data_IF_502038247975
#
_entry.id   IF_502038247975
#
_cell.length_a   1.000
_cell.length_b   1.000
_cell.length_c   1.000
_cell.angle_alpha   90.00
_cell.angle_beta   90.00
_cell.angle_gamma   90.00
#
_symmetry.space_group_name_H-M   'P 1'
#
loop_
_entity.id
_entity.type
_entity.pdbx_description
1 polymer ?
#
# COMPACT_ATOMS: atom_id res chain seq x y z
N UNK A 1 18.28 0.65 19.80
CA UNK A 1 17.76 -0.09 18.53
C UNK A 1 18.62 0.31 17.65
N UNK A 2 19.13 -0.57 16.95
CA UNK A 2 19.74 -1.23 16.19
C UNK A 2 19.42 -0.56 14.70
N UNK A 3 20.08 0.01 14.09
CA UNK A 3 19.60 1.08 12.38
C UNK A 3 18.34 -0.56 11.69
N UNK A 4 19.22 -1.15 11.56
CA UNK A 4 18.49 -2.12 10.91
C UNK A 4 16.93 -2.73 11.60
N UNK A 5 16.67 -2.64 13.08
CA UNK A 5 15.50 -2.88 13.82
C UNK A 5 14.90 -1.45 13.71
N UNK A 6 14.97 -0.41 13.45
CA UNK A 6 14.42 1.02 13.54
C UNK A 6 14.14 1.42 12.17
N UNK A 7 14.55 0.34 11.38
CA UNK A 7 13.76 0.42 9.69
C UNK A 7 12.61 -0.62 9.42
N UNK A 8 12.98 -1.97 10.31
CA UNK A 8 11.79 -2.64 10.14
C UNK A 8 10.68 -1.95 10.93
N UNK A 9 10.56 -1.56 11.78
CA UNK A 9 9.79 -1.05 12.69
C UNK A 9 8.65 0.38 12.28
N UNK A 10 9.91 1.70 11.49
CA UNK A 10 9.31 2.51 10.12
C UNK A 10 8.23 1.55 8.99
N UNK A 11 9.09 0.84 8.61
CA UNK A 11 7.91 -0.06 7.59
C UNK A 11 6.94 -0.70 7.95
N UNK A 12 6.78 -1.31 9.31
CA UNK A 12 5.40 -1.82 9.66
C UNK A 12 4.85 -0.51 10.44
N UNK A 13 4.91 0.32 10.68
CA UNK A 13 4.40 1.65 10.92
C UNK A 13 3.91 2.19 9.92
N UNK A 14 4.74 2.61 8.92
CA UNK A 14 4.21 3.22 7.46
C UNK A 14 3.09 1.92 6.36
N UNK A 15 3.15 0.92 6.75
CA UNK A 15 2.66 0.23 5.95
C UNK A 15 1.51 -0.39 6.45
N UNK A 16 1.01 -0.24 8.11
CA UNK A 16 0.14 -0.94 8.34
C UNK A 16 -0.45 -0.11 9.87
N UNK A 17 -1.58 -0.94 9.73
CA UNK A 17 -1.85 0.20 11.34
C UNK A 17 -1.62 -0.67 12.73
N UNK A 18 -0.60 -1.54 12.65
CA UNK A 18 -0.10 -2.22 13.67
C UNK A 18 0.45 -1.22 14.70
N UNK A 19 0.07 -1.01 16.10
CA UNK A 19 0.85 -0.42 17.36
C UNK A 19 2.28 -1.23 17.21
N UNK A 20 3.68 -0.32 16.97
CA UNK A 20 4.80 -0.98 17.05
C UNK A 20 5.48 -0.02 18.04
N UNK A 21 6.02 -0.71 19.36
CA UNK A 21 6.83 0.80 20.15
C UNK A 21 8.14 0.93 19.90
N UNK A 22 8.37 2.50 20.11
CA UNK A 22 9.57 2.83 20.01
C UNK A 22 9.47 4.31 19.33
N UNK A 23 10.31 4.83 19.56
CA UNK A 23 10.50 6.31 19.04
C UNK A 23 11.30 6.33 17.57
N UNK A 24 10.38 6.94 16.58
CA UNK A 24 10.93 6.73 15.45
C UNK A 24 11.70 8.07 15.41
N UNK A 25 12.95 8.00 15.08
CA UNK A 25 13.93 9.25 14.86
C UNK A 25 12.52 10.47 14.20
N UNK A 26 13.06 11.76 14.40
CA UNK A 26 12.59 13.03 13.99
C UNK A 26 13.48 13.02 12.68
N UNK A 27 14.40 12.82 12.63
CA UNK A 27 15.13 13.03 11.00
C UNK A 27 14.73 12.73 10.05
N UNK A 28 13.71 11.19 9.53
CA UNK A 28 12.81 10.32 8.91
C UNK A 28 14.27 9.87 8.05
N UNK A 29 15.10 9.24 8.55
CA UNK A 29 16.35 8.58 8.36
C UNK A 29 16.11 7.12 8.33
N UNK A 30 14.82 6.48 9.15
CA UNK A 30 14.63 5.76 9.60
C UNK A 30 13.59 5.18 8.13
N UNK A 31 12.53 5.60 8.49
CA UNK A 31 11.66 5.58 6.89
C UNK A 31 12.26 5.64 5.60
N UNK A 32 13.70 6.46 5.56
CA UNK A 32 14.07 6.49 3.74
C UNK A 32 14.28 4.86 3.82
N UNK A 33 15.20 4.52 4.77
CA UNK A 33 15.72 3.13 5.24
C UNK A 33 15.14 2.04 5.36
N UNK A 34 13.65 2.25 5.46
CA UNK A 34 12.76 1.23 5.97
C UNK A 34 12.14 0.72 4.61
N UNK A 35 12.79 1.31 3.14
CA UNK A 35 11.88 0.59 2.21
C UNK A 35 12.28 -0.87 1.56
N UNK A 36 13.88 -1.45 2.05
CA UNK A 36 14.04 -2.69 1.88
C UNK A 36 13.14 -3.87 2.59
N UNK A 37 12.52 -3.33 3.64
CA UNK A 37 11.50 -4.43 4.53
C UNK A 37 10.12 -4.01 3.93
N UNK A 38 9.77 -3.68 2.77
CA UNK A 38 8.51 -2.96 2.48
C UNK A 38 7.98 -4.46 2.45
N UNK A 39 8.94 -5.68 1.44
CA UNK A 39 8.54 -7.02 0.61
C UNK A 39 8.03 -7.66 2.47
N UNK A 40 9.07 -7.65 2.96
CA UNK A 40 8.99 -8.58 4.02
C UNK A 40 7.91 -7.78 4.85
N UNK A 41 7.23 -7.07 4.84
CA UNK A 41 5.64 -6.37 5.31
C UNK A 41 5.31 -7.11 4.67
N UNK A 42 4.65 -7.07 3.53
CA UNK A 42 4.01 -7.93 2.67
C UNK A 42 3.89 -9.44 2.73
N UNK A 43 5.22 -9.94 3.16
CA UNK A 43 4.81 -11.09 3.20
C UNK A 43 4.30 -11.88 4.44
N UNK A 44 4.50 -10.84 5.68
CA UNK A 44 3.60 -10.98 7.04
C UNK A 44 2.29 -10.72 6.89
N UNK A 45 1.75 -9.86 6.28
CA UNK A 45 0.45 -9.19 6.20
C UNK A 45 -0.05 -10.67 5.12
N UNK A 46 0.88 -11.39 4.01
CA UNK A 46 0.12 -12.34 3.16
C UNK A 46 0.07 -13.43 4.19
N UNK A 47 0.77 -13.76 4.72
CA UNK A 47 0.30 -14.85 6.22
C UNK A 47 -0.77 -14.94 6.60
N UNK A 48 -1.35 -13.62 7.61
CA UNK A 48 -2.61 -13.68 8.10
C UNK A 48 -3.52 -13.33 7.07
N UNK A 49 -3.66 -12.51 6.23
CA UNK A 49 -4.70 -13.22 5.28
C UNK A 49 -4.77 -14.63 4.59
N UNK A 50 -4.19 -14.75 4.31
CA UNK A 50 -3.57 -16.44 3.73
C UNK A 50 -4.53 -17.35 4.97
N UNK A 51 -4.17 -17.40 6.08
CA UNK A 51 -4.66 -18.21 7.48
C UNK A 51 -6.09 -17.46 7.31
N UNK A 52 -6.67 -16.50 7.53
CA UNK A 52 -8.17 -15.84 7.86
C UNK A 52 -8.93 -15.90 6.30
N UNK A 53 -7.94 -16.33 5.26
CA UNK A 53 -8.49 -16.41 4.10
C UNK A 53 -9.17 -18.35 4.32
N UNK A 54 -8.34 -19.24 4.82
CA UNK A 54 -8.35 -20.51 4.96
C UNK A 54 -9.85 -20.43 5.73
N UNK A 55 -9.87 -20.11 7.10
CA UNK A 55 -10.52 -20.38 7.86
C UNK A 55 -12.50 -19.09 7.30
N UNK A 56 -12.31 -17.98 6.53
CA UNK A 56 -13.55 -17.75 5.99
C UNK A 56 -14.13 -18.14 5.50
N UNK A 57 -13.16 -19.18 4.24
CA UNK A 57 -13.55 -19.92 2.98
C UNK A 57 -14.36 -21.22 3.70
N UNK A 58 -14.10 -21.62 4.91
CA UNK A 58 -14.45 -23.12 5.57
C UNK A 58 -15.81 -22.67 6.32
N UNK A 59 -15.82 -21.14 7.07
CA UNK A 59 -17.09 -20.71 7.67
C UNK A 59 -18.37 -20.20 7.29
N UNK A 60 -18.00 -19.45 5.91
CA UNK A 60 -18.55 -18.88 5.14
C UNK A 60 -18.78 -18.99 3.83
N UNK A 61 -20.08 -18.20 3.09
CA UNK A 61 -20.08 -18.13 1.50
C UNK A 61 -18.87 -17.67 1.01
N UNK A 62 -18.53 -18.37 -0.56
CA UNK A 62 -17.24 -17.38 -0.66
C UNK A 62 -17.55 -15.69 -1.25
N UNK A 63 -18.61 -15.65 -1.32
CA UNK A 63 -19.06 -13.81 -1.56
C UNK A 63 -18.70 -13.27 -0.02
N UNK A 64 -19.11 -13.75 1.53
CA UNK A 64 -19.40 -13.29 2.52
C UNK A 64 -17.53 -13.05 3.13
N UNK A 65 -16.83 -14.46 2.65
CA UNK A 65 -15.89 -14.85 2.62
C UNK A 65 -14.88 -13.23 2.06
N UNK A 66 -14.92 -13.27 0.96
CA UNK A 66 -14.30 -12.50 0.08
C UNK A 66 -14.65 -11.11 0.53
N UNK A 67 -15.91 -10.33 1.17
CA UNK A 67 -15.86 -9.26 1.66
C UNK A 67 -14.64 -8.85 2.99
N UNK A 68 -15.25 -10.28 3.76
CA UNK A 68 -14.43 -9.91 5.37
C UNK A 68 -13.04 -9.75 4.81
N UNK A 69 -12.32 -10.69 3.94
CA UNK A 69 -11.07 -10.59 3.50
C UNK A 69 -10.45 -9.55 2.73
N UNK A 70 -11.68 -8.47 2.09
CA UNK A 70 -11.13 -7.30 1.32
C UNK A 70 -11.09 -6.40 3.05
N UNK A 71 -11.74 -6.59 3.48
CA UNK A 71 -12.15 -5.83 4.95
C UNK A 71 -10.96 -5.67 5.31
N UNK A 72 -10.43 -6.74 5.96
CA UNK A 72 -9.57 -7.05 6.85
C UNK A 72 -7.68 -6.33 6.25
N UNK A 73 -7.94 -6.68 4.92
CA UNK A 73 -6.37 -6.42 4.23
C UNK A 73 -6.55 -4.78 4.29
N UNK A 74 -7.82 -4.36 4.27
CA UNK A 74 -7.86 -2.53 3.78
C UNK A 74 -8.01 -2.42 5.18
N UNK A 75 -8.40 -2.55 6.02
CA UNK A 75 -7.64 -2.30 7.69
C UNK A 75 -6.72 -3.04 8.14
N UNK A 76 -5.56 -3.57 7.55
CA UNK A 76 -4.34 -3.38 7.92
C UNK A 76 -3.47 -2.57 7.21
N UNK A 77 -3.66 -2.51 6.15
CA UNK A 77 -3.20 -1.81 5.49
C UNK A 77 -3.38 0.44 5.66
N UNK A 78 -4.35 0.59 6.46
CA UNK A 78 -4.86 1.66 7.01
C UNK A 78 -5.30 2.27 5.47
N UNK A 79 -5.93 1.57 4.57
CA UNK A 79 -6.00 2.54 3.37
C UNK A 79 -5.46 3.29 2.67
N UNK A 80 -3.84 3.48 3.13
CA UNK A 80 -2.87 3.91 2.53
C UNK A 80 -3.16 3.89 0.66
N UNK A 81 -3.18 2.52 0.48
CA UNK A 81 -3.30 2.59 -1.32
C UNK A 81 -4.60 2.89 -2.03
N UNK A 82 -5.48 2.63 -0.94
CA UNK A 82 -6.97 2.95 -1.59
C UNK A 82 -6.97 5.09 -1.79
N UNK A 83 -6.03 5.55 -0.91
CA UNK A 83 -6.42 7.13 -0.31
C UNK A 83 -5.87 7.57 -2.03
N UNK A 84 -4.30 6.54 -2.28
CA UNK A 84 -3.08 7.02 -3.53
C UNK A 84 -4.11 6.77 -4.74
N UNK A 85 -4.93 5.75 -4.63
CA UNK A 85 -5.78 5.53 -5.80
C UNK A 85 -6.80 6.83 -6.23
N UNK A 86 -7.54 7.27 -4.94
CA UNK A 86 -8.66 8.14 -4.98
C UNK A 86 -8.00 9.12 -5.81
N UNK A 87 -6.86 10.15 -4.82
CA UNK A 87 -6.25 10.59 -5.24
C UNK A 87 -6.04 11.23 -6.66
N UNK A 88 -5.21 9.97 -6.99
CA UNK A 88 -4.61 9.46 -8.58
C UNK A 88 -6.07 9.85 -9.61
N UNK A 89 -6.91 9.19 -9.29
CA UNK A 89 -8.11 9.25 -9.93
C UNK A 89 -8.90 10.66 -10.48
N UNK A 90 -9.06 11.49 -8.84
CA UNK A 90 -9.16 12.50 -8.90
C UNK A 90 -8.45 13.53 -9.59
N UNK A 91 -7.56 13.60 -9.71
CA UNK A 91 -6.41 14.08 -10.14
C UNK A 91 -6.30 13.56 -11.99
N UNK A 92 -5.88 12.63 -12.17
CA UNK A 92 -5.88 12.42 -13.56
C UNK A 92 -7.31 12.59 -14.34
N UNK A 93 -8.44 12.33 -13.83
CA UNK A 93 -9.74 11.65 -14.93
C UNK A 93 -9.99 13.47 -14.60
N UNK A 94 -9.34 14.49 -14.07
CA UNK A 94 -9.77 15.93 -13.88
C UNK A 94 -9.68 16.57 -15.38
N UNK A 95 -9.13 16.25 -15.98
CA UNK A 95 -8.68 16.76 -17.37
C UNK A 95 -8.71 18.31 -17.38
N UNK A 96 -7.48 18.43 -15.98
CA UNK A 96 -7.06 19.88 -15.82
C UNK A 96 -5.44 19.67 -16.19
N UNK A 97 -4.62 20.92 -16.14
CA UNK A 97 -3.40 21.03 -16.20
C UNK A 97 -2.55 20.48 -15.19
N UNK A 98 -1.31 19.86 -15.22
CA UNK A 98 -0.75 18.99 -13.94
C UNK A 98 -0.50 20.11 -12.66
N UNK A 99 -0.36 21.37 -13.13
CA UNK A 99 -0.16 22.05 -11.75
C UNK A 99 -1.50 21.54 -10.50
N UNK A 100 -2.84 22.31 -11.28
CA UNK A 100 -4.00 21.95 -10.14
C UNK A 100 -4.43 20.46 -10.17
N UNK A 101 -3.76 19.35 -11.12
CA UNK A 101 -3.99 17.77 -10.58
C UNK A 101 -2.85 17.78 -9.33
N UNK A 102 -1.85 18.29 -9.33
CA UNK A 102 -1.17 18.15 -8.16
C UNK A 102 -1.16 18.68 -7.26
N UNK A 103 -2.45 19.44 -7.22
CA UNK A 103 -3.00 20.71 -6.00
C UNK A 103 -4.09 19.76 -5.77
N UNK A 104 -5.03 18.67 -6.66
CA UNK A 104 -6.10 18.00 -6.02
C UNK A 104 -5.82 16.82 -5.56
N UNK A 105 -4.53 16.36 -5.51
CA UNK A 105 -4.19 15.27 -5.17
C UNK A 105 -3.47 15.56 -3.71
N UNK A 106 -3.32 16.83 -3.17
CA UNK A 106 -2.90 17.24 -1.70
C UNK A 106 -4.30 17.67 -1.18
N UNK A 107 -4.95 17.72 -1.88
CA UNK A 107 -6.70 17.71 -0.92
C UNK A 107 -7.29 16.97 -0.69
N UNK A 108 -7.45 16.70 1.10
CA UNK A 108 -7.58 15.78 1.11
C UNK A 108 -9.13 15.09 0.96
N UNK A 109 -10.24 15.91 0.59
CA UNK A 109 -11.50 15.96 0.08
C UNK A 109 -11.49 15.30 -1.18
N UNK A 110 -12.48 13.53 -1.27
CA UNK A 110 -12.35 12.73 -1.98
C UNK A 110 -13.41 12.99 -3.32
N UNK A 111 -12.53 13.75 -4.59
CA UNK A 111 -13.99 13.93 -5.88
C UNK A 111 -14.52 12.20 -6.37
N UNK A 112 -15.86 13.06 -7.39
CA UNK A 112 -16.49 12.02 -7.79
C UNK A 112 -15.41 10.77 -8.38
N UNK A 113 -14.56 11.59 -9.13
CA UNK A 113 -13.72 10.19 -9.86
C UNK A 113 -13.05 9.08 -8.77
N UNK A 114 -12.69 9.59 -7.54
CA UNK A 114 -11.97 8.81 -7.01
C UNK A 114 -13.38 7.87 -5.95
N UNK A 115 -14.26 8.19 -5.83
CA UNK A 115 -15.36 7.47 -5.51
C UNK A 115 -15.62 6.49 -6.46
N UNK A 116 -15.41 6.76 -8.02
CA UNK A 116 -15.86 5.55 -8.81
C UNK A 116 -14.84 4.53 -9.06
N UNK A 117 -13.41 4.97 -8.73
CA UNK A 117 -12.31 4.04 -8.53
C UNK A 117 -12.09 3.45 -7.55
N UNK A 118 -12.62 3.68 -6.54
CA UNK A 118 -12.41 2.72 -5.52
C UNK A 118 -13.46 1.52 -5.40
N UNK A 119 -14.91 2.24 -5.82
CA UNK A 119 -16.16 1.08 -5.89
C UNK A 119 -15.88 0.04 -6.75
N UNK A 120 -15.19 0.82 -8.09
CA UNK A 120 -14.84 -0.42 -9.08
C UNK A 120 -13.68 -1.10 -8.63
N UNK A 121 -12.74 -0.59 -7.78
CA UNK A 121 -11.49 -1.58 -7.65
C UNK A 121 -11.92 -2.51 -6.85
N UNK A 122 -13.06 -2.16 -5.67
CA UNK A 122 -13.51 -2.72 -4.72
C UNK A 122 -14.41 -4.26 -4.97
N UNK A 123 -15.45 -3.61 -5.92
CA UNK A 123 -16.01 -4.71 -6.91
C UNK A 123 -15.12 -5.55 -7.53
N UNK A 124 -14.38 -5.38 -8.23
CA UNK A 124 -12.77 -6.29 -8.73
C UNK A 124 -12.81 -7.45 -7.91
N UNK A 125 -11.73 -6.88 -6.74
CA UNK A 125 -11.36 -7.45 -5.83
C UNK A 125 -12.77 -8.43 -5.18
N UNK A 126 -13.78 -8.14 -4.51
CA UNK A 126 -14.35 -8.95 -3.92
C UNK A 126 -15.36 -9.92 -5.42
N UNK A 127 -15.08 -10.06 -6.52
CA UNK A 127 -15.72 -10.21 -7.41
C UNK A 127 -14.38 -11.43 -7.77
N UNK A 128 -13.54 -10.76 -7.85
CA UNK A 128 -12.30 -12.21 -8.22
C UNK A 128 -11.96 -12.59 -7.17
N UNK A 129 -12.09 -12.44 -5.87
CA UNK A 129 -12.54 -13.59 -4.80
C UNK A 129 -12.80 -14.45 -4.62
N UNK A 130 -14.36 -13.83 -4.97
CA UNK A 130 -15.41 -15.02 -4.45
C UNK A 130 -15.45 -15.69 -5.70
N UNK A 131 -14.98 -15.67 -6.80
CA UNK A 131 -14.48 -16.89 -8.32
C UNK A 131 -14.11 -17.52 -7.66
N UNK A 132 -13.23 -17.49 -6.70
CA UNK A 132 -11.56 -18.65 -6.80
C UNK A 132 -12.06 -19.65 -5.29
N UNK A 133 -11.40 -20.88 -5.91
CA UNK A 133 -11.38 -22.38 -5.00
C UNK A 133 -10.65 -21.42 -3.43
N UNK A 134 -10.85 -21.97 -2.30
CA UNK A 134 -10.04 -22.29 -1.01
C UNK A 134 -8.72 -22.29 -1.22
N UNK A 135 -8.06 -23.14 -1.82
CA UNK A 135 -6.39 -23.10 -2.23
C UNK A 135 -6.22 -21.71 -2.94
N UNK A 136 -6.96 -21.56 -4.00
CA UNK A 136 -6.54 -20.42 -4.67
C UNK A 136 -6.41 -19.11 -3.95
N UNK A 137 -7.49 -19.01 -3.42
CA UNK A 137 -7.81 -17.55 -2.49
C UNK A 137 -6.72 -17.84 -1.45
N UNK A 138 -6.07 -18.69 -0.50
CA UNK A 138 -4.75 -19.20 0.19
C UNK A 138 -3.49 -18.28 -0.38
N UNK A 139 -3.50 -18.83 -1.68
CA UNK A 139 -2.23 -18.44 -2.70
C UNK A 139 -1.79 -16.77 -3.17
N UNK A 140 -3.42 -16.56 -3.51
CA UNK A 140 -3.93 -15.01 -4.12
C UNK A 140 -3.61 -13.98 -2.90
N UNK A 141 -4.21 -14.54 -1.53
CA UNK A 141 -3.77 -13.71 -0.79
C UNK A 141 -2.90 -13.11 0.50
N UNK A 142 -1.93 -14.60 0.37
CA UNK A 142 -0.33 -14.28 0.35
C UNK A 142 0.16 -13.74 -0.76
N UNK A 143 0.10 -14.13 -1.97
CA UNK A 143 1.10 -13.11 -2.51
C UNK A 143 0.63 -11.34 -3.24
N UNK A 144 -0.65 -11.75 -3.05
CA UNK A 144 -1.15 -9.87 -3.16
C UNK A 144 -0.41 -9.24 -2.44
N UNK A 145 -0.50 -9.11 -1.73
CA UNK A 145 0.25 -8.59 0.04
C UNK A 145 1.65 -8.12 -0.27
N UNK A 146 2.53 -9.19 -0.71
CA UNK A 146 3.79 -9.26 -1.24
C UNK A 146 4.05 -8.67 -2.22
N UNK A 147 3.42 -8.91 -3.77
CA UNK A 147 3.34 -7.86 -5.10
C UNK A 147 3.34 -6.24 -4.74
N UNK A 148 1.96 -6.26 -4.12
CA UNK A 148 1.71 -4.93 -3.70
C UNK A 148 3.21 -4.20 -3.08
N UNK A 149 3.78 -4.82 -2.16
CA UNK A 149 4.81 -4.23 -1.74
C UNK A 149 6.07 -4.12 -2.19
N UNK A 150 6.09 -5.07 -3.60
CA UNK A 150 7.43 -4.97 -4.29
C UNK A 150 6.99 -4.21 -5.54
N UNK A 151 5.93 -3.60 -5.44
CA UNK A 151 5.51 -2.49 -6.81
C UNK A 151 5.97 -1.01 -5.91
N UNK A 152 5.87 -0.81 -4.67
CA UNK A 152 6.20 0.30 -4.00
C UNK A 152 7.62 0.65 -4.45
N UNK A 153 7.96 -0.85 -4.02
CA UNK A 153 10.25 -0.40 -4.19
C UNK A 153 10.33 -0.55 -5.43
N UNK A 154 9.87 -0.76 -6.24
CA UNK A 154 9.63 -0.47 -7.93
C UNK A 154 9.55 0.68 -8.40
N UNK A 155 8.79 1.50 -8.08
CA UNK A 155 8.51 2.39 -8.19
C UNK A 155 9.18 3.68 -7.37
N UNK A 156 9.65 3.50 -6.81
CA UNK A 156 10.67 4.36 -5.97
C UNK A 156 11.88 4.24 -6.53
N UNK A 157 12.29 3.43 -7.12
CA UNK A 157 13.91 2.76 -7.57
C UNK A 157 13.64 3.74 -9.45
N UNK A 158 12.62 3.32 -9.56
CA UNK A 158 12.87 3.44 -11.68
C UNK A 158 11.93 4.95 -11.56
N UNK A 159 11.07 5.78 -11.10
CA UNK A 159 10.45 6.64 -11.50
C UNK A 159 10.52 8.00 -10.55
N UNK A 160 11.58 9.39 -11.18
CA UNK A 160 11.79 10.22 -10.57
C UNK A 160 10.24 10.73 -10.03
N UNK A 161 10.83 11.68 -8.94
CA UNK A 161 9.88 11.90 -7.76
C UNK A 161 8.86 13.40 -8.73
N UNK A 162 7.56 12.96 -8.68
CA UNK A 162 6.87 14.24 -9.71
C UNK A 162 7.12 15.40 -9.32
N UNK A 163 6.92 15.95 -7.57
CA UNK A 163 6.83 17.03 -7.32
C UNK A 163 8.19 17.59 -6.99
N UNK A 164 8.68 18.99 -7.15
CA UNK A 164 9.49 20.06 -6.50
C UNK A 164 9.81 20.80 -5.36
N UNK A 165 8.84 20.33 -4.84
CA UNK A 165 8.33 21.29 -3.30
C UNK A 165 8.31 20.30 -2.12
N UNK A 166 8.36 18.88 -2.57
CA UNK A 166 9.04 18.19 -1.62
C UNK A 166 7.31 17.58 -0.99
N UNK A 167 7.28 16.61 -0.08
CA UNK A 167 5.94 15.51 0.06
C UNK A 167 6.75 14.06 1.12
N UNK A 168 5.53 12.98 0.80
CA UNK A 168 5.85 11.83 2.01
C UNK A 168 6.79 11.72 1.14
N UNK A 169 6.68 10.91 -0.39
CA UNK A 169 7.59 10.27 -0.58
C UNK A 169 8.76 10.77 -1.29
N UNK A 170 8.95 12.11 -0.59
CA UNK A 170 10.91 12.92 -0.93
C UNK A 170 11.51 12.13 0.71
N UNK A 171 11.13 11.41 1.53
CA UNK A 171 11.79 10.74 1.93
C UNK A 171 12.61 9.55 2.06
N UNK A 172 11.99 8.94 1.17
CA UNK A 172 12.54 7.54 0.55
C UNK A 172 12.85 7.90 -0.54
N UNK A 173 13.31 9.06 -1.48
CA UNK A 173 14.22 9.69 -2.92
C UNK A 173 15.24 10.45 -2.10
N UNK A 174 15.32 10.95 -1.06
CA UNK A 174 16.56 11.47 -0.46
C UNK A 174 17.99 10.64 -0.22
N UNK A 175 17.55 9.04 -0.53
CA UNK A 175 18.85 8.04 -0.02
C UNK A 175 19.22 7.91 -1.51
N UNK A 176 18.93 8.00 -2.91
CA UNK A 176 18.65 7.18 -3.97
C UNK A 176 20.47 7.31 -4.62
N UNK A 177 21.25 8.45 -3.90
CA UNK A 177 22.42 8.19 -4.11
C UNK A 177 23.14 6.56 -4.31
N UNK A 178 22.57 5.83 -3.33
CA UNK A 178 23.95 4.43 -2.80
C UNK A 178 23.64 3.07 -4.10
N UNK A 179 22.38 3.05 -3.50
CA UNK A 179 21.74 2.21 -5.20
C UNK A 179 21.51 2.03 -6.00
N UNK A 180 21.39 3.24 -7.04
CA UNK A 180 21.60 3.53 -8.29
C UNK A 180 22.21 4.24 -8.52
N UNK A 181 23.55 3.76 -8.79
CA UNK A 181 24.82 4.75 -9.54
C UNK A 181 24.56 6.14 -9.99
N UNK A 182 24.34 7.04 -8.92
CA UNK A 182 23.77 8.48 -9.64
C UNK A 182 24.53 9.05 -10.67
N UNK A 183 24.01 8.91 -12.09
CA UNK A 183 24.88 9.51 -13.14
C UNK A 183 23.69 10.77 -13.17
#
# INVERSE_FOLDING_TARGET
MTRVMAGFVAAIRFLTIFPCPGQLGSDGKDIAGSTPFFPVVGLFLGCIAAGLSWLFWTLFSSLVAAVLITIVLMGFSGGLHLDGLADTADGFLSTRPRSQILEIMRDSRIGAMGVIALVMLLLLKVTALSSLDRGQVVRATLLVPIAGRCAIVLVIALLPYARKEGGLATLFYSRRSWWIGAR
#
